data_IF_219903782235
#
_entry.id   IF_219903782235
#
_cell.length_a   1.000
_cell.length_b   1.000
_cell.length_c   1.000
_cell.angle_alpha   90.00
_cell.angle_beta   90.00
_cell.angle_gamma   90.00
#
_symmetry.space_group_name_H-M   'P 1'
#
loop_
_entity.id
_entity.type
_entity.pdbx_description
1 polymer ?
#
# COMPACT_ATOMS: atom_id res chain seq x y z
N UNK A 1 -22.58 -8.57 8.76
CA UNK A 1 -21.66 -8.59 8.39
C UNK A 1 -20.31 -6.94 8.19
N UNK A 2 -19.68 -7.09 9.25
CA UNK A 2 -18.90 -6.23 9.21
C UNK A 2 -17.31 -6.19 8.48
N UNK A 3 -17.86 -5.63 7.64
CA UNK A 3 -17.16 -5.31 6.05
C UNK A 3 -15.31 -4.44 6.46
N UNK A 4 -14.76 -4.86 5.59
CA UNK A 4 -13.61 -3.88 5.71
C UNK A 4 -13.54 -2.53 5.68
N UNK A 5 -14.46 -1.58 5.55
CA UNK A 5 -15.03 -0.31 5.91
C UNK A 5 -15.47 -0.24 7.24
N UNK A 6 -16.30 -1.07 8.12
CA UNK A 6 -16.09 -0.85 9.35
C UNK A 6 -15.61 -1.31 10.25
N UNK A 7 -14.02 -2.42 9.82
CA UNK A 7 -13.45 -2.58 10.64
C UNK A 7 -12.42 -1.38 10.74
N UNK A 8 -12.25 -0.50 9.08
CA UNK A 8 -11.20 0.33 9.48
C UNK A 8 -11.82 1.82 10.34
N UNK A 9 -13.40 1.46 10.34
CA UNK A 9 -13.72 2.71 11.31
C UNK A 9 -13.49 2.59 12.85
N UNK A 10 -13.43 1.71 12.96
CA UNK A 10 -13.58 1.02 14.52
C UNK A 10 -12.13 0.33 14.99
N UNK A 11 -11.07 0.31 14.08
CA UNK A 11 -10.22 -0.60 14.15
C UNK A 11 -8.89 0.65 14.98
N UNK A 12 -8.51 0.10 15.88
CA UNK A 12 -7.34 1.04 16.69
C UNK A 12 -5.69 0.93 15.86
N UNK A 13 -4.88 2.41 15.90
CA UNK A 13 -4.15 2.42 15.31
C UNK A 13 -2.84 1.40 15.29
N UNK A 14 -2.36 0.86 14.56
CA UNK A 14 -1.71 -0.57 14.34
C UNK A 14 -2.18 -1.39 14.25
N UNK A 15 -3.55 -1.85 14.60
CA UNK A 15 -4.50 -2.95 14.43
C UNK A 15 -4.53 -3.70 13.36
N UNK A 16 -4.58 -4.63 12.95
CA UNK A 16 -4.08 -5.71 11.89
C UNK A 16 -5.37 -6.28 11.31
N UNK A 17 -5.75 -6.29 9.80
CA UNK A 17 -7.00 -7.48 9.76
C UNK A 17 -5.96 -8.03 8.38
N UNK A 18 -6.29 -9.52 7.92
CA UNK A 18 -5.82 -10.43 6.91
C UNK A 18 -7.12 -10.72 5.88
N UNK A 19 -6.93 -9.21 4.58
CA UNK A 19 -8.25 -9.43 3.68
C UNK A 19 -8.43 -10.40 3.18
N UNK A 20 -6.94 -11.13 2.80
CA UNK A 20 -6.99 -12.32 1.72
C UNK A 20 -6.08 -13.08 1.88
N UNK A 21 -5.94 -14.65 1.53
CA UNK A 21 -4.82 -15.42 1.69
C UNK A 21 -5.22 -15.96 0.23
N UNK A 22 -4.11 -16.18 -0.35
CA UNK A 22 -3.83 -16.62 -2.34
C UNK A 22 -2.71 -15.98 -2.82
N UNK A 23 -3.47 -15.96 -4.00
CA UNK A 23 -3.05 -15.06 -5.49
C UNK A 23 -3.71 -13.98 -5.51
N UNK A 24 -3.49 -12.98 -5.35
CA UNK A 24 -4.49 -11.79 -5.19
C UNK A 24 -4.01 -11.26 -6.50
N UNK A 25 -2.96 -11.19 -7.68
CA UNK A 25 -2.88 -10.89 -8.73
C UNK A 25 -3.83 -11.64 -9.70
N UNK A 26 -3.42 -13.02 -9.74
CA UNK A 26 -4.52 -13.92 -10.13
C UNK A 26 -6.02 -14.29 -10.11
N UNK A 27 -6.17 -14.28 -8.59
CA UNK A 27 -7.46 -14.82 -8.12
C UNK A 27 -8.49 -13.14 -8.46
N UNK A 28 -7.81 -12.19 -8.49
CA UNK A 28 -8.58 -11.19 -9.21
C UNK A 28 -9.03 -11.43 -11.12
N UNK A 29 -8.75 -12.31 -12.09
CA UNK A 29 -8.28 -12.30 -12.98
C UNK A 29 -9.87 -13.42 -13.25
N UNK A 30 -10.32 -13.16 -14.11
CA UNK A 30 -11.37 -14.74 -14.48
C UNK A 30 -10.89 -15.73 -15.46
N UNK A 31 -9.85 -15.51 -15.90
CA UNK A 31 -8.86 -16.65 -16.92
C UNK A 31 -8.34 -17.66 -15.90
N UNK A 32 -7.86 -17.29 -14.78
CA UNK A 32 -6.46 -17.60 -14.34
C UNK A 32 -7.23 -18.04 -12.18
N UNK A 33 -8.19 -17.45 -12.21
CA UNK A 33 -8.74 -18.19 -10.59
C UNK A 33 -9.91 -18.95 -10.23
N UNK A 34 -9.63 -19.89 -9.39
CA UNK A 34 -10.29 -20.92 -8.88
C UNK A 34 -11.54 -20.21 -8.15
N UNK A 35 -11.79 -18.94 -8.11
CA UNK A 35 -12.87 -17.97 -7.45
C UNK A 35 -14.29 -18.05 -8.46
N UNK A 36 -15.27 -18.41 -7.99
CA UNK A 36 -16.93 -17.99 -8.59
C UNK A 36 -16.51 -16.77 -8.44
N UNK A 37 -17.13 -16.60 -9.87
CA UNK A 37 -17.90 -15.04 -10.33
C UNK A 37 -17.86 -13.95 -9.31
N UNK A 38 -18.78 -14.00 -8.15
CA UNK A 38 -19.04 -13.46 -7.27
C UNK A 38 -18.03 -13.69 -6.06
N UNK A 39 -17.01 -14.42 -5.97
CA UNK A 39 -16.11 -14.13 -4.90
C UNK A 39 -14.78 -13.35 -5.31
N UNK A 40 -15.24 -13.40 -6.52
CA UNK A 40 -14.17 -12.53 -7.46
C UNK A 40 -14.38 -11.15 -7.49
N UNK A 41 -15.56 -10.55 -7.85
CA UNK A 41 -16.31 -9.70 -7.34
C UNK A 41 -16.16 -9.17 -6.00
N UNK A 42 -16.38 -9.72 -5.10
CA UNK A 42 -16.07 -9.49 -3.44
C UNK A 42 -14.68 -9.24 -3.31
N UNK A 43 -13.87 -10.26 -3.90
CA UNK A 43 -12.30 -9.73 -3.76
C UNK A 43 -11.88 -8.37 -4.26
N UNK A 44 -12.27 -8.13 -5.30
CA UNK A 44 -11.80 -7.18 -6.37
C UNK A 44 -12.21 -5.64 -5.38
N UNK A 45 -13.72 -5.68 -4.92
CA UNK A 45 -14.54 -4.94 -3.93
C UNK A 45 -13.52 -4.39 -2.46
N UNK A 46 -13.40 -5.62 -1.80
CA UNK A 46 -12.23 -5.23 -1.06
C UNK A 46 -11.08 -4.81 -0.96
N UNK A 47 -10.11 -4.87 -2.32
CA UNK A 47 -8.64 -5.00 -2.53
C UNK A 47 -8.50 -3.52 -2.56
N UNK A 48 -10.24 -3.28 -3.87
CA UNK A 48 -9.99 -1.81 -4.30
C UNK A 48 -10.27 -0.77 -2.92
N UNK A 49 -10.80 -1.40 -2.54
CA UNK A 49 -11.35 -0.49 -0.94
C UNK A 49 -9.63 -0.39 -0.18
N UNK A 50 -9.07 -1.28 0.35
CA UNK A 50 -8.13 -1.63 0.61
C UNK A 50 -7.18 -0.71 0.33
N UNK A 51 -6.72 -0.71 -1.06
CA UNK A 51 -5.52 0.40 -1.67
C UNK A 51 -6.36 1.82 -1.92
N UNK A 52 -7.27 2.20 -2.09
CA UNK A 52 -8.28 3.50 -2.13
C UNK A 52 -7.60 4.07 -0.91
N UNK A 53 -8.16 3.19 0.64
CA UNK A 53 -7.38 3.97 1.97
C UNK A 53 -6.58 4.09 1.79
N UNK A 54 -5.04 3.04 1.59
CA UNK A 54 -4.37 2.99 1.55
C UNK A 54 -3.66 4.33 0.94
N UNK A 55 -3.90 4.59 0.13
CA UNK A 55 -3.98 6.19 -0.99
C UNK A 55 -4.28 7.09 -0.02
N UNK A 56 -5.50 7.48 0.77
CA UNK A 56 -5.61 8.19 1.60
C UNK A 56 -5.08 7.78 2.51
N UNK A 57 -4.06 7.64 3.27
CA UNK A 57 -3.67 7.14 4.50
C UNK A 57 -3.74 6.55 5.81
N UNK A 58 -5.19 6.17 5.44
CA UNK A 58 -5.95 5.14 6.46
C UNK A 58 -5.40 3.61 6.87
N UNK A 59 -4.45 3.17 6.06
CA UNK A 59 -4.07 1.76 6.14
C UNK A 59 -2.72 1.66 5.70
N UNK A 60 -2.09 0.73 5.80
CA UNK A 60 -1.10 -0.32 4.83
C UNK A 60 -1.07 -1.34 4.90
N UNK A 61 -0.97 -1.24 3.20
CA UNK A 61 -1.49 -2.77 2.82
C UNK A 61 0.04 -3.37 2.93
N UNK A 62 -0.10 -4.65 3.60
CA UNK A 62 1.14 -5.46 3.58
C UNK A 62 0.97 -6.70 3.09
N UNK A 63 1.67 -7.70 2.30
CA UNK A 63 2.28 -8.57 1.74
C UNK A 63 2.76 -9.76 2.48
N UNK A 64 2.27 -10.67 3.17
CA UNK A 64 3.31 -11.65 4.14
C UNK A 64 3.55 -12.90 3.20
N UNK A 65 4.43 -13.19 2.47
CA UNK A 65 4.98 -14.91 2.38
C UNK A 65 4.58 -15.57 3.21
N UNK A 66 3.96 -16.85 3.07
CA UNK A 66 3.64 -18.13 4.28
C UNK A 66 4.37 -19.49 3.48
N UNK A 67 4.36 -19.18 2.76
CA UNK A 67 5.12 -20.76 1.51
C UNK A 67 5.67 -20.61 0.18
N UNK A 68 5.44 -21.69 -0.09
CA UNK A 68 5.63 -21.40 -1.91
C UNK A 68 4.21 -21.59 -2.19
N UNK A 69 3.95 -20.14 -2.70
CA UNK A 69 2.59 -20.32 -3.68
C UNK A 69 1.11 -19.80 -2.51
N UNK A 70 1.89 -19.21 -1.28
CA UNK A 70 1.07 -19.11 -0.03
C UNK A 70 1.41 -17.67 0.45
N UNK A 71 0.72 -16.32 0.22
CA UNK A 71 0.74 -15.52 0.21
C UNK A 71 -0.75 -14.52 1.20
N UNK A 72 -0.47 -14.06 2.11
CA UNK A 72 -1.31 -13.44 3.12
C UNK A 72 -1.47 -11.80 2.74
N UNK A 73 -2.26 -11.12 2.31
CA UNK A 73 -2.54 -10.04 2.12
C UNK A 73 -3.57 -9.04 3.96
N UNK A 74 -2.65 -8.20 4.36
CA UNK A 74 -2.75 -7.25 5.50
C UNK A 74 -3.12 -5.88 5.02
N UNK A 75 -3.80 -5.46 5.28
CA UNK A 75 -4.38 -4.20 6.09
C UNK A 75 -4.00 -4.03 7.49
N UNK A 76 -2.76 -2.88 8.13
CA UNK A 76 -2.91 -2.52 9.06
C UNK A 76 -3.43 -0.84 8.91
N UNK A 77 -4.16 -0.45 9.98
CA UNK A 77 -4.57 0.48 10.63
C UNK A 77 -3.24 1.10 10.62
N UNK A 78 -3.76 2.81 9.66
CA UNK A 78 -2.86 3.76 10.38
C UNK A 78 -3.27 4.25 11.44
N UNK A 79 -2.13 5.34 11.77
CA UNK A 79 -2.38 5.63 13.28
C UNK A 79 -3.09 7.27 12.34
N UNK A 80 -3.95 7.86 12.61
CA UNK A 80 -4.36 9.28 12.62
C UNK A 80 -3.26 9.99 12.73
N UNK A 81 -2.31 10.88 11.53
CA UNK A 81 -1.63 12.01 11.78
C UNK A 81 -2.27 12.71 12.66
N UNK A 82 -2.24 12.67 13.77
CA UNK A 82 -2.24 14.26 14.20
C UNK A 82 -0.73 14.75 13.84
N UNK A 83 -1.30 16.15 13.67
CA UNK A 83 0.06 17.14 12.43
C UNK A 83 1.51 17.06 13.39
N UNK A 84 2.18 16.05 13.77
CA UNK A 84 3.39 15.81 13.84
C UNK A 84 4.07 15.59 12.92
N UNK A 85 5.06 17.08 12.86
CA UNK A 85 5.92 17.22 11.82
C UNK A 85 6.76 15.77 11.95
N UNK A 86 6.86 15.16 10.40
CA UNK A 86 7.69 14.19 10.10
C UNK A 86 9.02 13.94 10.89
N UNK A 87 8.72 13.15 11.49
CA UNK A 87 10.51 12.83 12.10
C UNK A 87 11.49 12.96 10.95
N UNK A 88 12.21 13.88 10.92
CA UNK A 88 13.24 14.21 9.91
C UNK A 88 13.96 12.63 10.54
N UNK A 89 14.25 11.85 9.14
CA UNK A 89 14.66 10.77 9.25
C UNK A 89 16.16 11.10 9.64
N UNK A 90 16.44 10.47 10.80
CA UNK A 90 18.27 10.88 11.34
C UNK A 90 18.72 9.80 10.41
N UNK A 91 19.07 9.43 9.12
CA UNK A 91 19.86 8.14 9.03
C UNK A 91 21.63 8.89 9.09
N UNK A 92 21.70 8.01 10.40
CA UNK A 92 23.14 8.65 10.85
C UNK A 92 24.31 7.63 9.61
N UNK A 93 25.06 8.39 8.98
CA UNK A 93 25.79 7.33 8.10
C UNK A 93 26.57 8.61 6.81
N UNK A 94 27.18 8.26 5.91
CA UNK A 94 28.41 9.20 5.07
C UNK A 94 27.25 9.76 3.84
N UNK A 95 26.36 9.15 3.82
CA UNK A 95 25.38 10.04 3.00
C UNK A 95 23.85 10.34 2.49
N UNK A 96 24.30 11.69 4.00
CA UNK A 96 23.53 12.60 4.23
C UNK A 96 24.02 14.09 3.31
N UNK A 97 23.93 13.46 1.87
CA UNK A 97 24.32 14.43 1.08
C UNK A 97 23.24 15.08 0.18
N UNK A 98 22.67 16.53 0.38
CA UNK A 98 21.91 17.60 -0.36
C UNK A 98 21.38 17.50 -0.48
N UNK A 99 19.96 17.42 0.04
CA UNK A 99 19.60 18.99 -0.08
C UNK A 99 19.41 19.76 -1.38
N UNK A 100 18.32 19.88 -2.55
CA UNK A 100 17.86 20.94 -3.18
C UNK A 100 18.72 22.07 -3.73
N UNK A 101 19.58 21.96 -5.09
CA UNK A 101 19.70 22.72 -5.63
C UNK A 101 19.88 22.63 -6.93
N UNK A 102 18.80 23.81 -7.69
CA UNK A 102 18.52 23.45 -8.99
C UNK A 102 19.43 23.15 -10.10
N UNK A 103 18.13 22.51 -10.95
CA UNK A 103 18.70 22.05 -12.47
C UNK A 103 18.45 23.74 -13.11
N UNK A 104 19.80 23.89 -13.70
CA UNK A 104 19.53 24.89 -14.76
C UNK A 104 19.33 24.09 -16.34
N UNK A 105 18.51 24.45 -16.66
CA UNK A 105 18.05 24.17 -17.76
C UNK A 105 18.90 24.10 -18.96
N UNK A 106 18.57 23.06 -20.03
CA UNK A 106 19.89 23.06 -21.39
C UNK A 106 19.53 23.79 -22.41
N UNK A 107 19.71 24.80 -22.39
CA UNK A 107 20.06 25.93 -23.68
C UNK A 107 21.12 25.51 -24.38
N UNK A 108 20.92 25.58 -25.61
CA UNK A 108 22.02 25.31 -26.82
C UNK A 108 22.96 26.00 -26.93
N UNK A 109 24.20 25.64 -27.62
CA UNK A 109 24.59 26.30 -29.42
C UNK A 109 26.01 25.74 -29.32
N UNK A 110 26.38 24.72 -30.75
CA UNK A 110 26.69 25.10 -31.95
C UNK A 110 28.93 25.54 -31.48
N UNK A 111 29.27 24.69 -32.77
CA UNK A 111 30.61 25.26 -33.62
C UNK A 111 31.57 25.54 -32.38
N UNK A 112 32.91 24.30 -33.07
CA UNK A 112 33.97 24.86 -34.01
C UNK A 112 34.68 23.84 -34.53
#
# INVERSE_FOLDING_TARGET
>A
MTGFCDWLAEAEAGAAIAYYRGHLVFDRLPEKSSLTDQQRQALVAVADRVMSAAANGFCFPVQRRLGPNDWLYIAVRASPLRSAPRPALRIPGPFAAAANDAFPSPTSLVAA
#
